data_IF_951173700374
#
_entry.id   IF_951173700374
#
_cell.length_a   1.000
_cell.length_b   1.000
_cell.length_c   1.000
_cell.angle_alpha   90.00
_cell.angle_beta   90.00
_cell.angle_gamma   90.00
#
_symmetry.space_group_name_H-M   'P 1'
#
loop_
_entity.id
_entity.type
_entity.pdbx_description
1 polymer ?
#
# COMPACT_ATOMS: atom_id res chain seq x y z
N UNK A 1 22.46 3.98 -6.89
CA UNK A 1 20.71 4.18 -7.18
C UNK A 1 20.27 3.71 -5.66
N UNK A 2 20.34 4.87 -4.95
CA UNK A 2 20.31 5.14 -3.65
C UNK A 2 18.67 4.52 -3.36
N UNK A 3 17.79 5.03 -4.10
CA UNK A 3 16.41 5.31 -3.80
C UNK A 3 15.52 3.68 -3.27
N UNK A 4 16.20 2.86 -3.78
CA UNK A 4 15.54 1.15 -4.09
C UNK A 4 15.74 0.90 -2.49
N UNK A 5 16.81 1.02 -1.56
CA UNK A 5 16.54 0.98 -0.42
C UNK A 5 15.54 1.15 0.55
N UNK A 6 14.38 2.15 0.36
CA UNK A 6 13.78 3.22 1.45
C UNK A 6 12.44 2.55 0.94
N UNK A 7 12.34 2.37 -0.14
CA UNK A 7 11.07 1.99 -0.60
C UNK A 7 10.75 0.66 -1.41
N UNK A 8 9.34 0.44 -1.33
CA UNK A 8 8.93 -0.74 -2.74
C UNK A 8 8.81 -1.72 -1.54
N UNK A 9 9.33 -2.20 -0.26
CA UNK A 9 8.46 -3.19 0.88
C UNK A 9 8.33 -2.19 1.90
N UNK A 10 8.20 -3.45 2.67
CA UNK A 10 7.27 -3.26 4.57
C UNK A 10 8.60 -3.58 4.90
N UNK A 11 9.75 -2.89 5.90
CA UNK A 11 10.68 -3.35 6.20
C UNK A 11 10.92 -2.43 7.40
N UNK A 12 11.41 -2.39 8.28
CA UNK A 12 12.27 -1.29 9.47
C UNK A 12 13.30 -0.37 8.61
N UNK A 13 13.45 0.36 8.63
CA UNK A 13 14.42 1.76 8.47
C UNK A 13 13.82 1.89 7.07
N UNK A 14 12.77 1.82 6.59
CA UNK A 14 12.25 2.42 5.08
C UNK A 14 10.75 3.24 5.21
N UNK A 15 10.82 4.33 4.24
CA UNK A 15 9.59 5.03 4.38
C UNK A 15 8.36 4.33 4.70
N UNK A 16 7.29 4.54 5.57
CA UNK A 16 5.82 4.35 5.70
C UNK A 16 5.30 3.98 4.67
N UNK A 17 5.40 4.41 3.73
CA UNK A 17 4.23 4.69 2.19
C UNK A 17 3.74 2.91 2.11
N UNK A 18 2.63 2.95 2.20
CA UNK A 18 1.50 1.63 2.38
C UNK A 18 0.38 2.13 2.15
N UNK A 19 -0.58 1.68 1.54
CA UNK A 19 -2.17 1.41 1.19
C UNK A 19 -3.21 0.46 1.94
N UNK A 20 -3.91 0.76 2.37
CA UNK A 20 -4.59 0.05 2.91
C UNK A 20 -5.71 -0.64 1.85
N UNK A 21 -6.33 -2.00 1.20
CA UNK A 21 -7.42 -2.06 0.57
C UNK A 21 -8.52 -2.14 1.24
N UNK A 22 -9.20 -2.40 0.91
CA UNK A 22 -10.85 -3.26 1.56
C UNK A 22 -11.36 -4.50 1.08
N UNK A 23 -9.83 -4.92 0.06
CA UNK A 23 -9.80 -6.12 0.36
C UNK A 23 -8.44 -7.38 0.28
N UNK A 24 -9.01 -8.33 0.51
CA UNK A 24 -7.22 -8.89 -0.24
C UNK A 24 -7.88 -9.92 -1.14
N UNK A 25 -6.57 -8.83 -1.48
CA UNK A 25 -6.60 -9.84 -3.35
C UNK A 25 -5.51 -10.98 -3.46
N UNK A 26 -5.21 -11.68 -2.03
CA UNK A 26 -4.61 -13.01 -2.46
C UNK A 26 -5.78 -14.03 -2.27
N UNK A 27 -7.54 -13.61 -1.57
CA UNK A 27 -7.85 -14.37 -1.59
C UNK A 27 -9.00 -14.21 -2.95
N UNK A 28 -9.26 -13.61 -3.70
CA UNK A 28 -10.38 -12.92 -4.71
C UNK A 28 -9.96 -13.51 -6.43
N UNK A 29 -11.04 -13.69 -7.01
CA UNK A 29 -10.56 -13.99 -8.19
C UNK A 29 -10.10 -12.69 -8.75
N UNK A 30 -9.23 -12.93 -9.79
CA UNK A 30 -8.18 -12.37 -10.52
C UNK A 30 -8.77 -10.87 -11.22
N UNK A 31 -9.61 -11.27 -12.03
CA UNK A 31 -10.49 -10.51 -12.53
C UNK A 31 -11.67 -9.73 -11.83
N UNK A 32 -11.21 -10.00 -10.45
CA UNK A 32 -12.36 -9.17 -9.81
C UNK A 32 -10.93 -8.05 -9.15
N UNK A 33 -9.41 -7.88 -9.24
CA UNK A 33 -8.78 -7.21 -8.44
C UNK A 33 -9.05 -5.55 -8.77
N UNK A 34 -9.09 -5.83 -9.78
CA UNK A 34 -9.12 -3.88 -10.31
C UNK A 34 -9.93 -3.28 -10.04
N UNK A 35 -11.22 -4.18 -9.10
CA UNK A 35 -12.55 -3.27 -8.63
C UNK A 35 -12.07 -3.21 -7.27
N UNK A 36 -11.13 -3.43 -6.72
CA UNK A 36 -10.57 -2.93 -5.18
C UNK A 36 -9.87 -1.67 -5.11
N UNK A 37 -10.24 -1.24 -4.23
CA UNK A 37 -10.10 -0.10 -3.54
C UNK A 37 -9.51 0.36 -2.57
N UNK A 38 -8.65 1.67 -2.35
CA UNK A 38 -7.73 2.06 -1.10
C UNK A 38 -8.88 2.51 -0.04
N UNK A 39 -8.73 2.02 0.74
CA UNK A 39 -9.67 2.71 2.23
C UNK A 39 -8.44 3.40 2.86
N UNK A 40 -7.15 3.85 2.71
CA UNK A 40 -6.50 4.37 3.70
C UNK A 40 -5.05 4.31 2.93
N UNK A 41 -4.53 5.57 2.67
CA UNK A 41 -2.96 6.12 2.18
C UNK A 41 -2.02 6.67 3.03
N UNK A 42 -1.06 5.71 3.07
CA UNK A 42 0.02 6.50 4.18
C UNK A 42 1.10 6.61 2.89
N UNK A 43 2.12 8.50 3.27
CA UNK A 43 2.78 8.47 2.56
C UNK A 43 3.81 9.38 4.04
N UNK A 44 5.28 8.92 4.06
CA UNK A 44 6.18 8.93 4.82
C UNK A 44 5.49 8.58 6.35
N UNK A 45 4.54 7.98 6.72
CA UNK A 45 3.64 7.42 7.73
C UNK A 45 2.87 8.87 8.15
N UNK A 46 2.44 9.48 7.58
CA UNK A 46 1.18 10.23 7.48
C UNK A 46 0.05 9.58 6.88
N UNK A 47 -0.98 9.89 7.49
CA UNK A 47 -2.16 9.77 6.55
C UNK A 47 -2.44 10.63 5.83
N UNK A 48 -2.39 10.20 4.73
CA UNK A 48 -3.15 11.33 2.95
C UNK A 48 -4.31 11.47 2.76
N UNK A 49 -4.82 10.09 2.78
CA UNK A 49 -5.89 9.94 2.08
C UNK A 49 -6.76 8.84 3.59
N UNK A 50 -8.42 8.73 4.07
CA UNK A 50 -8.67 7.90 4.84
C UNK A 50 -10.29 8.11 4.81
N UNK A 51 -10.97 6.86 4.05
CA UNK A 51 -12.50 6.88 3.67
C UNK A 51 -13.41 6.58 4.99
#
# INVERSE_FOLDING_TARGET
MENGKKLGTVEEGKYADLVVLNENILTIPKDEIWKVKPIMTLINGEITYDN
#
